data_IF_269512237333
#
_entry.id   IF_269512237333
#
_cell.length_a   1.000
_cell.length_b   1.000
_cell.length_c   1.000
_cell.angle_alpha   90.00
_cell.angle_beta   90.00
_cell.angle_gamma   90.00
#
_symmetry.space_group_name_H-M   'P 1'
#
loop_
_entity.id
_entity.type
_entity.pdbx_description
1 polymer ?
#
# COMPACT_ATOMS: atom_id res chain seq x y z
N UNK A 1 32.76 3.04 23.50
CA UNK A 1 31.18 1.72 23.07
C UNK A 1 30.76 1.86 21.91
N UNK A 2 31.33 1.23 20.63
CA UNK A 2 30.60 1.39 19.32
C UNK A 2 29.69 0.38 19.30
N UNK A 3 28.63 1.06 18.95
CA UNK A 3 27.17 0.59 18.38
C UNK A 3 27.63 -0.03 17.02
N UNK A 4 27.53 -1.44 16.89
CA UNK A 4 27.21 -2.16 14.83
C UNK A 4 26.07 -2.39 14.94
N UNK A 5 26.02 -1.22 13.60
CA UNK A 5 24.73 -0.83 12.65
C UNK A 5 24.22 -2.57 12.11
N UNK A 6 23.25 -3.28 12.43
CA UNK A 6 22.89 -4.62 12.28
C UNK A 6 22.55 -4.11 10.61
N UNK A 7 23.33 -5.00 9.84
CA UNK A 7 23.65 -4.92 8.30
C UNK A 7 21.95 -5.23 8.24
N UNK A 8 20.80 -5.11 7.62
CA UNK A 8 20.13 -5.49 6.86
C UNK A 8 19.91 -6.61 6.04
N UNK A 9 19.60 -7.58 6.54
CA UNK A 9 19.22 -8.58 5.18
C UNK A 9 19.15 -8.32 3.79
N UNK A 10 19.75 -8.71 2.68
CA UNK A 10 19.50 -8.69 1.12
C UNK A 10 18.28 -9.11 0.99
N UNK A 11 17.35 -8.08 0.51
CA UNK A 11 16.74 -8.35 0.14
C UNK A 11 16.19 -9.84 -1.04
N UNK A 12 15.73 -11.23 -0.13
CA UNK A 12 15.30 -11.88 -1.58
C UNK A 12 14.32 -12.09 -2.67
N UNK A 13 13.85 -10.86 -2.75
CA UNK A 13 12.43 -10.24 -3.51
C UNK A 13 12.88 -8.93 -4.62
N UNK A 14 14.56 -8.76 -4.61
CA UNK A 14 15.00 -7.72 -5.27
C UNK A 14 14.89 -7.91 -6.53
N UNK A 15 14.59 -8.85 -7.97
CA UNK A 15 13.99 -8.93 -9.28
C UNK A 15 12.59 -8.64 -8.97
N UNK A 16 11.65 -9.46 -8.03
CA UNK A 16 10.21 -8.92 -7.99
C UNK A 16 9.97 -7.87 -7.60
N UNK A 17 10.81 -6.91 -7.01
CA UNK A 17 10.64 -5.50 -6.69
C UNK A 17 10.88 -4.48 -7.99
N UNK A 18 11.81 -4.49 -8.30
CA UNK A 18 11.86 -4.06 -9.82
C UNK A 18 10.66 -4.71 -10.79
N UNK A 19 10.86 -5.53 -10.73
CA UNK A 19 9.00 -6.12 -11.70
C UNK A 19 7.96 -5.21 -11.30
N UNK A 20 7.91 -5.04 -10.07
CA UNK A 20 7.01 -4.44 -9.51
C UNK A 20 6.65 -2.94 -9.72
N UNK A 21 8.11 -2.27 -9.50
CA UNK A 21 8.45 -0.61 -10.01
C UNK A 21 8.36 -0.36 -11.18
N UNK A 22 8.74 -1.43 -12.27
CA UNK A 22 8.84 -1.25 -13.31
C UNK A 22 6.99 -1.04 -14.30
N UNK A 23 6.19 -1.81 -13.52
CA UNK A 23 4.84 -2.72 -13.96
C UNK A 23 3.98 -1.52 -13.45
N UNK A 24 4.60 -0.94 -12.52
CA UNK A 24 3.52 0.31 -11.53
C UNK A 24 4.07 1.69 -11.70
N UNK A 25 5.00 1.70 -13.32
CA UNK A 25 5.91 3.40 -12.60
C UNK A 25 4.56 4.32 -13.78
N UNK A 26 3.41 4.21 -13.80
CA UNK A 26 2.31 5.12 -14.79
C UNK A 26 1.16 4.91 -13.82
N UNK A 27 1.18 4.08 -13.11
CA UNK A 27 0.17 4.40 -11.71
C UNK A 27 -0.07 5.39 -11.47
N UNK A 28 -1.58 5.79 -11.52
CA UNK A 28 -1.67 7.29 -10.40
C UNK A 28 -2.28 6.53 -9.15
N UNK A 29 -2.46 7.56 -8.21
CA UNK A 29 -3.81 7.45 -7.20
C UNK A 29 -4.57 8.49 -7.72
N UNK A 30 -6.30 7.49 -7.57
CA UNK A 30 -7.24 8.24 -7.67
C UNK A 30 -7.96 8.34 -6.25
N UNK A 31 -8.65 9.65 -6.20
CA UNK A 31 -9.66 9.61 -4.72
C UNK A 31 -11.06 9.39 -5.28
N UNK A 32 -11.91 8.41 -5.18
CA UNK A 32 -13.09 7.81 -5.87
C UNK A 32 -13.84 8.30 -4.52
N UNK A 33 -14.02 7.61 -3.55
CA UNK A 33 -14.60 8.86 -2.23
C UNK A 33 -13.99 9.06 -1.29
N UNK A 34 -14.21 10.05 -0.80
CA UNK A 34 -13.55 10.11 0.99
C UNK A 34 -14.66 11.34 1.80
N UNK A 35 -15.29 10.75 2.85
CA UNK A 35 -15.89 10.85 3.63
C UNK A 35 -15.74 10.49 5.48
N UNK A 36 -14.50 11.35 5.48
CA UNK A 36 -14.18 11.03 6.79
C UNK A 36 -13.54 9.72 7.00
N UNK A 37 -13.86 8.84 7.97
CA UNK A 37 -13.58 6.95 7.76
C UNK A 37 -13.78 6.84 6.78
N UNK A 38 -14.80 7.01 5.63
CA UNK A 38 -14.91 6.18 4.51
C UNK A 38 -14.47 6.64 3.40
N UNK A 39 -13.47 6.02 2.97
CA UNK A 39 -12.72 6.36 1.58
C UNK A 39 -12.89 4.96 0.77
N UNK A 40 -12.47 5.30 -0.51
CA UNK A 40 -11.92 4.72 -1.80
C UNK A 40 -10.70 4.96 -2.50
N UNK A 41 -9.80 4.56 -2.46
CA UNK A 41 -8.76 4.90 -3.18
C UNK A 41 -8.73 3.91 -4.51
N UNK A 42 -8.37 4.37 -5.61
CA UNK A 42 -7.76 3.30 -6.57
C UNK A 42 -6.48 3.60 -7.60
N UNK A 43 -5.53 2.64 -7.37
CA UNK A 43 -4.30 2.96 -7.82
C UNK A 43 -4.55 2.07 -9.09
N UNK A 44 -3.79 2.59 -9.78
CA UNK A 44 -4.45 2.17 -11.72
C UNK A 44 -3.54 3.21 -13.08
N UNK A 45 -2.93 2.33 -14.14
CA UNK A 45 -2.60 3.24 -15.23
C UNK A 45 -3.73 3.69 -15.50
N UNK A 46 -3.62 5.26 -16.13
CA UNK A 46 -4.22 5.72 -16.96
C UNK A 46 -5.43 5.05 -18.26
N UNK A 47 -6.44 4.85 -17.99
CA UNK A 47 -7.39 4.15 -19.02
C UNK A 47 -7.64 2.70 -19.29
N UNK A 48 -6.80 2.09 -18.46
CA UNK A 48 -6.81 0.56 -17.90
C UNK A 48 -7.22 0.19 -16.55
N UNK A 49 -8.18 -0.49 -16.12
CA UNK A 49 -7.90 -1.63 -14.96
C UNK A 49 -7.03 -2.73 -14.48
N UNK A 50 -6.25 -3.19 -16.01
CA UNK A 50 -5.72 -3.82 -15.58
C UNK A 50 -3.79 -3.60 -14.90
N UNK A 51 -3.65 -4.92 -13.44
CA UNK A 51 -2.79 -4.49 -12.88
C UNK A 51 -3.48 -3.38 -11.59
N UNK A 52 -4.38 -3.03 -11.42
CA UNK A 52 -5.00 -2.17 -10.66
C UNK A 52 -5.61 -2.59 -9.13
N UNK A 53 -5.72 -1.96 -8.24
CA UNK A 53 -6.01 -2.41 -7.03
C UNK A 53 -6.75 -1.21 -6.22
N UNK A 54 -7.48 -1.16 -5.07
CA UNK A 54 -8.33 -0.51 -4.53
C UNK A 54 -7.73 -0.44 -2.92
N UNK A 55 -8.19 0.46 -2.16
CA UNK A 55 -8.07 0.84 -0.79
C UNK A 55 -9.15 1.02 -0.17
N UNK A 56 -10.17 0.82 0.82
CA UNK A 56 -11.40 0.90 1.20
C UNK A 56 -11.39 0.90 2.96
N UNK A 57 -11.59 2.21 3.00
CA UNK A 57 -11.48 1.80 4.59
C UNK A 57 -13.58 2.10 5.29
N UNK A 58 -13.59 1.64 6.13
CA UNK A 58 -14.82 2.19 7.27
C UNK A 58 -14.10 2.49 8.51
N UNK A 59 -14.97 2.68 9.34
CA UNK A 59 -14.08 2.92 10.79
C UNK A 59 -13.81 1.60 11.41
N UNK A 60 -12.32 1.44 12.13
CA UNK A 60 -11.90 0.40 12.74
C UNK A 60 -11.33 -0.64 11.36
N UNK A 61 -11.48 -0.50 9.99
CA UNK A 61 -11.33 -1.13 9.02
C UNK A 61 -10.37 -1.11 7.33
N UNK A 62 -9.37 -1.53 6.93
CA UNK A 62 -8.95 -1.50 5.65
C UNK A 62 -8.91 -2.21 4.65
N UNK A 63 -9.42 -2.34 3.85
CA UNK A 63 -9.31 -3.55 3.10
C UNK A 63 -8.39 -3.11 1.52
N UNK A 64 -8.15 -4.15 0.96
CA UNK A 64 -7.28 -4.13 -0.53
C UNK A 64 -8.10 -4.99 -1.16
N UNK A 65 -8.43 -4.43 -2.67
CA UNK A 65 -9.19 -5.35 -3.73
C UNK A 65 -8.89 -5.03 -4.68
N UNK A 66 -8.94 -5.77 -6.10
CA UNK A 66 -8.58 -4.99 -7.40
C UNK A 66 -8.19 -5.99 -8.76
N UNK A 67 -7.99 -5.90 -9.85
CA UNK A 67 -7.59 -6.98 -10.52
C UNK A 67 -6.65 -7.54 -10.05
N UNK A 68 -5.06 -7.31 -8.94
CA UNK A 68 -4.58 -7.88 -8.61
C UNK A 68 -4.64 -8.55 -7.12
N UNK A 69 -4.28 -9.44 -6.78
CA UNK A 69 -4.50 -10.07 -5.89
C UNK A 69 -5.83 -10.31 -5.29
N UNK A 70 -5.73 -11.73 -4.30
CA UNK A 70 -7.17 -12.09 -3.70
C UNK A 70 -7.92 -10.99 -2.35
N UNK A 71 -6.88 -10.18 -2.50
CA UNK A 71 -7.93 -8.72 -1.65
C UNK A 71 -7.46 -9.29 -0.16
N UNK A 72 -7.12 -8.37 0.92
CA UNK A 72 -7.19 -8.66 2.44
C UNK A 72 -8.11 -7.62 2.73
N UNK A 73 -8.44 -7.79 4.43
CA UNK A 73 -8.73 -6.93 5.38
C UNK A 73 -8.06 -6.85 6.27
N UNK A 74 -7.27 -5.83 6.61
CA UNK A 74 -7.40 -5.59 7.85
C UNK A 74 -7.87 -4.50 9.33
N UNK A 75 -7.60 -5.02 10.62
CA UNK A 75 -8.49 -4.77 11.61
C UNK A 75 -7.75 -3.99 12.71
N UNK A 76 -7.71 -3.03 13.13
CA UNK A 76 -7.28 -2.16 14.22
C UNK A 76 -8.07 -1.07 15.26
N UNK A 77 -7.46 0.06 14.03
CA UNK A 77 -7.91 1.72 15.06
C UNK A 77 -9.30 2.05 14.09
N UNK A 78 -9.54 3.61 14.66
CA UNK A 78 -10.68 3.48 13.79
C UNK A 78 -10.48 4.48 12.63
N UNK A 79 -9.24 4.82 12.65
CA UNK A 79 -8.25 5.06 10.88
C UNK A 79 -7.13 4.50 10.72
N UNK A 80 -7.78 3.71 10.00
CA UNK A 80 -6.83 2.37 9.85
C UNK A 80 -5.52 2.91 9.18
N UNK A 81 -5.85 3.98 7.83
CA UNK A 81 -4.68 4.48 6.96
C UNK A 81 -3.47 5.31 8.19
N UNK A 82 -4.29 5.68 9.24
CA UNK A 82 -3.58 6.50 10.46
C UNK A 82 -2.45 5.55 10.69
N UNK A 83 -2.81 4.55 11.26
CA UNK A 83 -2.69 3.11 11.84
C UNK A 83 -0.68 2.68 10.75
N UNK A 84 -1.30 2.87 9.73
CA UNK A 84 -0.71 2.26 8.93
C UNK A 84 0.68 3.23 8.02
N UNK A 85 0.70 4.60 8.60
CA UNK A 85 1.41 5.59 8.36
C UNK A 85 2.86 5.13 9.37
N UNK A 86 2.47 4.43 10.61
CA UNK A 86 3.43 4.23 11.77
C UNK A 86 3.99 2.87 11.12
N UNK A 87 3.89 2.17 10.60
CA UNK A 87 5.18 1.51 9.83
C UNK A 87 5.98 1.57 8.66
N UNK A 88 5.40 2.67 8.06
CA UNK A 88 6.38 3.51 7.22
C UNK A 88 7.32 4.48 7.00
N UNK A 89 7.98 4.83 8.87
CA UNK A 89 9.16 5.25 8.83
C UNK A 89 10.04 4.18 8.40
N UNK A 90 11.02 4.07 7.21
CA UNK A 90 12.48 4.15 7.01
C UNK A 90 12.91 5.02 7.61
N UNK A 91 13.58 5.11 8.59
CA UNK A 91 14.68 6.06 8.87
C UNK A 91 15.30 6.49 7.82
N UNK A 92 15.60 7.59 7.41
CA UNK A 92 16.51 7.57 5.98
C UNK A 92 17.80 7.57 6.47
#
# INVERSE_FOLDING_TARGET
MTVTAIQKPENPYVKTYADFVEQTKDHDLVILHDDGLYRHLRVQAPGTRMWSWDVTTWPGHLATSGDIADGHVFTREPDMLEFFTIAGRSEG
#
